data_IF_849578861438
#
_entry.id   IF_849578861438
#
_cell.length_a   1.000
_cell.length_b   1.000
_cell.length_c   1.000
_cell.angle_alpha   90.00
_cell.angle_beta   90.00
_cell.angle_gamma   90.00
#
_symmetry.space_group_name_H-M   'P 1'
#
loop_
_entity.id
_entity.type
_entity.pdbx_description
1 polymer ?
#
# COMPACT_ATOMS: atom_id res chain seq x y z
N UNK A 1 -3.85 4.87 38.00
CA UNK A 1 -3.67 3.80 36.67
C UNK A 1 -3.20 3.91 35.91
N UNK A 2 -1.37 3.27 35.83
CA UNK A 2 -0.70 3.95 34.59
C UNK A 2 0.55 2.76 34.91
N UNK A 3 -0.17 1.46 35.10
CA UNK A 3 1.25 0.07 34.76
C UNK A 3 0.73 -0.66 33.81
N UNK A 4 -0.51 -0.12 32.98
CA UNK A 4 -0.34 -1.43 31.92
C UNK A 4 -0.29 -1.27 30.38
N UNK A 5 0.21 0.15 30.39
CA UNK A 5 0.99 0.90 29.10
C UNK A 5 1.84 0.16 28.53
N UNK A 6 3.12 -0.36 29.04
CA UNK A 6 4.17 -0.84 29.03
C UNK A 6 4.33 -2.13 28.29
N UNK A 7 3.43 -3.47 28.57
CA UNK A 7 3.87 -4.96 27.84
C UNK A 7 3.51 -4.68 26.44
N UNK A 8 2.68 -4.06 26.12
CA UNK A 8 2.55 -4.30 24.27
C UNK A 8 3.89 -3.68 23.71
N UNK A 9 4.76 -2.95 24.03
CA UNK A 9 6.10 -2.22 23.76
C UNK A 9 7.19 -3.43 23.25
N UNK A 10 6.82 -5.04 23.45
CA UNK A 10 8.17 -5.51 23.82
C UNK A 10 7.92 -7.23 22.43
N UNK A 11 6.55 -6.97 22.11
CA UNK A 11 6.34 -7.62 20.87
C UNK A 11 6.65 -7.79 19.65
N UNK A 12 7.22 -6.36 19.65
CA UNK A 12 7.54 -6.29 17.91
C UNK A 12 9.29 -6.42 18.00
N UNK A 13 9.94 -6.61 19.20
CA UNK A 13 11.45 -7.07 18.94
C UNK A 13 11.85 -8.09 18.31
N UNK A 14 11.10 -9.20 17.83
CA UNK A 14 11.14 -10.12 17.84
C UNK A 14 11.62 -10.92 16.01
N UNK A 15 10.98 -9.64 14.66
CA UNK A 15 11.33 -10.33 13.79
C UNK A 15 12.42 -9.05 13.24
N UNK A 16 13.21 -8.52 13.96
CA UNK A 16 14.14 -7.75 13.50
C UNK A 16 15.69 -8.68 13.11
N UNK A 17 15.29 -9.58 14.14
CA UNK A 17 17.06 -10.91 13.89
C UNK A 17 16.88 -11.32 12.44
N UNK A 18 16.75 -11.05 11.27
CA UNK A 18 16.73 -11.62 9.89
C UNK A 18 17.53 -10.90 9.31
N UNK A 19 18.43 -9.96 9.50
CA UNK A 19 19.26 -9.21 8.51
C UNK A 19 20.49 -8.92 9.08
N UNK A 20 21.55 -9.96 10.12
CA UNK A 20 22.50 -9.48 10.55
C UNK A 20 23.84 -10.32 8.97
N UNK A 21 24.50 -9.33 8.75
CA UNK A 21 25.69 -9.74 7.94
C UNK A 21 26.83 -10.87 8.49
N UNK A 22 26.65 -12.09 8.13
CA UNK A 22 27.39 -12.73 9.00
C UNK A 22 28.32 -12.82 7.68
N UNK A 23 29.56 -12.39 8.62
CA UNK A 23 31.11 -12.36 7.68
C UNK A 23 31.39 -13.64 7.23
N UNK A 24 32.11 -14.36 6.08
CA UNK A 24 32.74 -15.18 5.52
C UNK A 24 33.21 -16.28 5.65
N UNK A 25 32.68 -17.66 5.87
CA UNK A 25 33.62 -18.70 6.13
C UNK A 25 33.01 -19.74 5.03
N UNK A 26 33.97 -20.22 4.25
CA UNK A 26 34.50 -21.20 2.85
C UNK A 26 34.11 -22.79 3.40
N UNK A 27 32.97 -22.92 3.19
CA UNK A 27 32.71 -24.42 2.74
C UNK A 27 31.34 -24.63 2.36
N UNK A 28 31.41 -25.50 1.65
CA UNK A 28 30.69 -25.77 0.33
C UNK A 28 29.22 -26.70 0.65
N UNK A 29 28.42 -25.43 1.08
CA UNK A 29 26.87 -25.85 1.04
C UNK A 29 25.80 -25.69 0.20
N UNK A 30 25.29 -26.47 -0.88
CA UNK A 30 24.31 -26.70 -1.87
C UNK A 30 23.75 -25.25 -2.23
N UNK A 31 24.12 -23.76 -2.68
CA UNK A 31 23.10 -22.76 -2.59
C UNK A 31 21.68 -22.85 -2.74
N UNK A 32 20.87 -22.88 -1.64
CA UNK A 32 19.81 -22.69 -1.96
C UNK A 32 19.48 -21.66 -2.72
N UNK A 33 18.89 -21.89 -4.04
CA UNK A 33 18.53 -21.22 -5.04
C UNK A 33 17.62 -19.76 -4.50
N UNK A 34 18.59 -18.95 -4.70
CA UNK A 34 17.79 -17.58 -4.51
C UNK A 34 16.36 -17.34 -5.19
N UNK A 35 14.94 -17.54 -4.28
CA UNK A 35 13.97 -17.67 -4.95
C UNK A 35 13.89 -15.98 -5.95
N UNK A 36 14.15 -16.15 -7.62
CA UNK A 36 13.84 -14.81 -8.60
C UNK A 36 12.93 -13.88 -7.87
N UNK A 37 12.98 -12.49 -7.71
CA UNK A 37 11.52 -12.03 -7.60
C UNK A 37 10.97 -11.69 -8.44
N UNK A 38 9.63 -12.44 -8.45
CA UNK A 38 8.56 -12.22 -9.86
C UNK A 38 8.20 -10.42 -9.29
N UNK A 39 8.03 -10.11 -10.98
CA UNK A 39 7.40 -8.55 -11.24
C UNK A 39 6.43 -8.65 -10.43
N UNK A 40 5.59 -9.55 -10.13
CA UNK A 40 4.32 -9.70 -9.98
C UNK A 40 4.16 -9.15 -8.01
N UNK A 41 5.61 -9.83 -7.46
CA UNK A 41 5.63 -9.84 -6.06
C UNK A 41 5.87 -8.34 -5.82
N UNK A 42 6.02 -7.14 -6.07
CA UNK A 42 6.57 -6.15 -5.89
C UNK A 42 5.53 -4.84 -6.49
N UNK A 43 4.41 -5.21 -7.17
CA UNK A 43 3.47 -4.09 -7.43
C UNK A 43 2.37 -4.17 -6.26
N UNK A 44 1.91 -2.63 -6.21
CA UNK A 44 0.77 -2.48 -5.65
C UNK A 44 -0.60 -2.06 -6.00
N UNK A 45 -1.75 -2.83 -5.81
CA UNK A 45 -2.72 -1.99 -6.88
C UNK A 45 -3.81 -1.71 -5.76
N UNK A 46 -4.34 -0.36 -5.91
CA UNK A 46 -5.25 0.42 -4.68
C UNK A 46 -6.47 0.73 -5.70
N UNK A 47 -7.36 0.18 -5.36
CA UNK A 47 -9.33 0.65 -5.74
C UNK A 47 -9.48 0.93 -5.05
N UNK A 48 -9.69 2.40 -5.28
CA UNK A 48 -10.88 3.33 -4.40
C UNK A 48 -12.40 3.33 -5.18
N UNK A 49 -13.31 3.17 -4.31
CA UNK A 49 -14.83 3.33 -4.60
C UNK A 49 -15.20 4.59 -4.25
N UNK A 50 -15.67 5.78 -4.58
CA UNK A 50 -15.94 6.85 -4.40
C UNK A 50 -17.84 6.62 -4.03
N UNK A 51 -18.40 7.68 -3.49
CA UNK A 51 -20.32 8.01 -3.15
C UNK A 51 -20.48 8.08 -4.27
N UNK A 52 -20.09 8.55 -5.33
CA UNK A 52 -20.53 9.49 -6.58
C UNK A 52 -20.52 8.63 -7.49
N UNK A 53 -21.85 9.09 -8.57
CA UNK A 53 -22.53 8.27 -9.57
C UNK A 53 -21.25 8.32 -10.65
N UNK A 54 -21.46 7.82 -11.24
CA UNK A 54 -20.38 7.59 -12.59
C UNK A 54 -21.00 9.05 -13.69
N UNK A 55 -22.34 9.18 -13.34
CA UNK A 55 -22.44 10.05 -14.94
C UNK A 55 -22.50 11.49 -14.94
N UNK A 56 -21.60 12.08 -13.93
CA UNK A 56 -21.44 13.24 -13.71
C UNK A 56 -19.80 13.82 -13.58
N UNK A 57 -19.04 13.35 -13.06
CA UNK A 57 -17.85 13.54 -12.74
C UNK A 57 -16.10 12.69 -12.87
N UNK A 58 -16.21 11.52 -13.69
CA UNK A 58 -15.43 10.69 -13.23
C UNK A 58 -13.75 11.01 -13.94
N UNK A 59 -13.50 12.43 -14.69
CA UNK A 59 -12.28 12.62 -14.95
C UNK A 59 -11.93 13.87 -13.27
N UNK A 60 -12.29 14.74 -13.07
CA UNK A 60 -12.11 15.56 -12.18
C UNK A 60 -12.13 14.80 -10.68
N UNK A 61 -12.93 13.52 -10.41
CA UNK A 61 -13.19 12.55 -9.21
C UNK A 61 -11.81 12.15 -9.27
N UNK A 62 -11.58 10.84 -10.31
CA UNK A 62 -9.87 10.71 -10.26
C UNK A 62 -8.41 12.13 -10.14
N UNK A 63 -8.67 12.77 -10.66
CA UNK A 63 -7.68 13.82 -10.61
C UNK A 63 -7.58 14.26 -8.64
N UNK A 64 -8.80 14.30 -8.35
CA UNK A 64 -9.00 14.74 -6.87
C UNK A 64 -8.23 13.87 -6.13
N UNK A 65 -8.32 12.32 -6.24
CA UNK A 65 -8.08 11.00 -5.62
C UNK A 65 -6.63 11.26 -5.53
N UNK A 66 -6.34 11.00 -6.72
CA UNK A 66 -4.76 11.21 -6.79
C UNK A 66 -4.25 12.49 -6.03
N UNK A 67 -4.29 13.61 -6.55
CA UNK A 67 -4.16 14.49 -5.44
C UNK A 67 -4.09 14.60 -3.97
N UNK A 68 -5.05 13.90 -3.69
CA UNK A 68 -5.40 13.12 -2.33
C UNK A 68 -4.28 12.69 -1.64
N UNK A 69 -4.24 11.33 -2.35
CA UNK A 69 -3.15 10.33 -2.66
C UNK A 69 -1.85 10.68 -2.44
N UNK A 70 -1.84 11.48 -3.21
CA UNK A 70 -0.35 11.80 -3.17
C UNK A 70 0.06 12.91 -2.28
N UNK A 71 -0.82 13.91 -2.13
CA UNK A 71 -0.67 14.64 -0.52
C UNK A 71 -0.27 13.79 0.49
N UNK A 72 -1.40 12.83 1.10
CA UNK A 72 -0.98 11.73 2.43
C UNK A 72 0.42 10.90 2.43
N UNK A 73 0.63 10.62 0.90
CA UNK A 73 1.88 9.76 0.68
C UNK A 73 3.32 11.04 1.00
N UNK A 74 2.83 12.04 0.32
CA UNK A 74 4.21 13.11 0.52
C UNK A 74 4.30 13.24 2.33
N UNK A 75 3.63 13.12 3.22
CA UNK A 75 3.28 13.41 4.47
C UNK A 75 4.14 12.00 5.43
N UNK A 76 4.30 10.92 4.47
CA UNK A 76 4.59 9.81 5.02
C UNK A 76 6.14 9.55 4.71
N UNK A 77 6.80 8.38 5.14
CA UNK A 77 8.23 8.69 4.90
C UNK A 77 8.41 8.09 3.35
N UNK A 78 7.56 7.50 2.37
CA UNK A 78 7.54 7.51 1.17
C UNK A 78 7.41 8.32 0.13
N UNK A 79 8.10 7.94 -0.74
CA UNK A 79 8.18 9.62 -1.91
C UNK A 79 7.33 9.04 -3.07
N UNK A 80 6.27 9.43 -3.86
CA UNK A 80 5.91 9.24 -5.35
C UNK A 80 7.17 8.40 -6.40
N UNK A 81 8.12 9.20 -6.24
CA UNK A 81 9.19 8.48 -6.92
C UNK A 81 9.99 7.26 -6.40
N UNK A 82 9.71 6.96 -5.21
CA UNK A 82 9.98 5.73 -4.37
C UNK A 82 8.81 4.13 -5.31
N UNK A 83 7.44 4.62 -5.41
CA UNK A 83 6.68 3.82 -5.84
C UNK A 83 6.64 3.56 -7.02
N UNK A 84 7.49 4.30 -8.04
CA UNK A 84 7.74 3.95 -9.44
C UNK A 84 6.50 4.61 -10.05
N UNK A 85 6.20 3.96 -11.55
CA UNK A 85 5.23 4.65 -12.31
C UNK A 85 3.98 4.85 -11.80
N UNK A 86 2.84 5.44 -11.84
CA UNK A 86 1.29 5.53 -11.39
C UNK A 86 0.55 5.35 -12.73
N UNK A 87 0.44 4.14 -12.60
CA UNK A 87 -0.43 3.11 -13.21
C UNK A 87 -2.27 4.07 -13.22
N UNK A 88 -2.68 4.59 -13.30
CA UNK A 88 -4.14 5.71 -13.22
C UNK A 88 -4.83 4.83 -14.42
N UNK A 89 -5.84 4.36 -13.59
CA UNK A 89 -7.32 3.75 -14.70
C UNK A 89 -8.44 3.84 -13.79
N UNK A 90 -9.40 4.99 -14.51
CA UNK A 90 -10.74 4.76 -13.71
C UNK A 90 -12.14 4.34 -15.23
N UNK A 91 -12.56 3.78 -13.87
CA UNK A 91 -13.55 2.61 -14.08
C UNK A 91 -14.39 2.50 -13.20
N UNK A 92 -16.02 2.17 -13.48
CA UNK A 92 -17.05 1.89 -12.85
C UNK A 92 -17.33 1.04 -11.95
N UNK A 93 -17.30 1.43 -10.96
CA UNK A 93 -17.59 0.08 -9.95
C UNK A 93 -18.55 0.51 -8.56
N UNK A 94 -19.84 -0.69 -9.63
CA UNK A 94 -21.21 -0.64 -8.79
C UNK A 94 -21.93 0.54 -9.27
N UNK A 95 -21.76 0.82 -10.22
CA UNK A 95 -22.36 2.47 -11.09
C UNK A 95 -21.85 3.41 -10.74
N UNK A 96 -20.72 3.39 -9.59
CA UNK A 96 -19.96 4.75 -9.06
C UNK A 96 -18.63 4.99 -9.76
N UNK A 97 -18.10 6.23 -9.15
CA UNK A 97 -16.58 6.17 -9.80
C UNK A 97 -15.95 5.95 -9.30
N UNK A 98 -14.66 4.75 -9.46
CA UNK A 98 -14.04 4.05 -9.56
C UNK A 98 -13.04 4.35 -9.80
N UNK A 99 -11.27 4.19 -9.00
CA UNK A 99 -10.37 4.80 -9.70
C UNK A 99 -9.56 3.76 -9.62
N UNK A 100 -8.66 3.12 -9.72
CA UNK A 100 -6.99 1.70 -9.56
C UNK A 100 -6.12 2.87 -9.66
N UNK A 101 -5.04 3.01 -8.58
CA UNK A 101 -3.88 3.42 -8.81
C UNK A 101 -2.90 1.88 -9.23
N UNK A 102 -2.12 2.09 -9.73
CA UNK A 102 -1.08 0.77 -9.69
C UNK A 102 -0.04 1.05 -9.75
N UNK A 103 0.91 0.72 -9.20
CA UNK A 103 2.58 0.69 -9.01
C UNK A 103 3.40 -0.11 -8.90
N UNK A 104 4.03 -0.22 -9.78
CA UNK A 104 5.38 -1.64 -10.47
C UNK A 104 6.42 -1.85 -9.06
N UNK A 105 6.60 -0.97 -8.32
CA UNK A 105 7.96 -0.93 -7.59
C UNK A 105 7.17 -0.45 -5.86
N UNK A 106 6.11 -0.90 -5.74
CA UNK A 106 5.81 -0.41 -4.03
C UNK A 106 5.42 -1.74 -3.09
N UNK A 107 5.96 -2.57 -3.75
CA UNK A 107 5.39 -4.20 -2.72
C UNK A 107 6.04 -4.06 -1.01
N UNK A 108 7.20 -3.47 -1.29
CA UNK A 108 8.26 -3.17 0.10
C UNK A 108 7.30 -2.35 1.00
N UNK A 109 6.71 -0.91 0.41
CA UNK A 109 6.01 0.36 0.84
C UNK A 109 4.52 -0.35 1.42
N UNK A 110 4.12 -1.60 0.92
CA UNK A 110 2.69 -1.88 1.14
C UNK A 110 2.06 -1.11 2.69
N UNK A 111 3.04 -1.48 3.46
CA UNK A 111 2.28 -1.35 4.88
C UNK A 111 1.86 0.36 5.14
N UNK A 112 3.08 1.19 4.81
CA UNK A 112 3.21 2.46 4.74
C UNK A 112 1.60 3.22 3.72
N UNK A 113 1.60 1.89 2.58
CA UNK A 113 0.21 2.71 1.52
C UNK A 113 -0.75 2.43 2.28
N UNK A 114 -0.94 1.48 2.71
CA UNK A 114 -2.12 1.22 3.69
C UNK A 114 -2.07 1.92 4.71
N UNK A 115 -1.25 2.53 5.37
CA UNK A 115 -1.63 3.79 6.57
C UNK A 115 -1.92 4.63 5.69
N UNK A 116 -1.58 5.31 4.41
CA UNK A 116 -1.80 6.56 4.08
C UNK A 116 -3.22 6.74 3.41
N UNK A 117 -3.79 5.46 3.03
CA UNK A 117 -5.49 5.19 2.44
C UNK A 117 -6.17 5.43 3.78
N UNK A 118 -5.61 4.51 4.86
CA UNK A 118 -6.74 4.79 5.75
C UNK A 118 -6.52 6.34 6.66
N UNK A 119 -5.56 6.74 6.54
CA UNK A 119 -5.50 8.14 6.93
C UNK A 119 -6.33 9.11 5.67
N UNK A 120 -6.28 9.03 4.26
CA UNK A 120 -6.94 9.63 3.43
C UNK A 120 -8.79 9.25 3.49
N UNK A 121 -8.73 7.94 4.20
CA UNK A 121 -10.33 7.21 4.38
C UNK A 121 -11.23 8.29 5.69
N UNK A 122 -10.18 8.77 6.50
CA UNK A 122 -10.56 9.38 7.53
C UNK A 122 -11.01 10.66 7.36
N UNK A 123 -9.96 11.61 6.32
CA UNK A 123 -9.82 12.87 6.10
C UNK A 123 -10.87 12.97 4.87
N UNK A 124 -11.64 11.94 4.05
CA UNK A 124 -12.34 12.31 2.87
C UNK A 124 -13.22 11.73 2.96
N UNK A 125 -14.33 12.56 2.93
CA UNK A 125 -15.89 12.08 3.00
C UNK A 125 -15.94 11.57 1.67
N UNK A 126 -15.87 11.58 0.39
CA UNK A 126 -16.02 10.79 -0.76
C UNK A 126 -15.58 9.74 -1.39
N UNK A 127 -14.90 9.06 -0.46
CA UNK A 127 -14.21 7.50 -0.51
C UNK A 127 -14.97 6.78 0.38
N UNK A 128 -15.86 5.74 -0.63
CA UNK A 128 -16.30 4.76 0.36
C UNK A 128 -15.79 3.51 0.73
N UNK A 129 -14.72 3.24 -0.23
CA UNK A 129 -13.83 2.19 0.36
C UNK A 129 -12.75 2.25 -0.71
N UNK A 130 -11.67 1.68 -0.18
CA UNK A 130 -10.10 1.18 -0.97
C UNK A 130 -10.20 -0.18 -0.57
N UNK A 131 -9.91 -0.88 -1.64
CA UNK A 131 -9.54 -2.36 -1.80
C UNK A 131 -8.14 -2.44 -2.22
N UNK A 132 -7.20 -2.94 -1.24
CA UNK A 132 -5.05 -3.05 -1.84
C UNK A 132 -5.27 -4.28 -1.66
N UNK A 133 -4.37 -4.43 -3.20
CA UNK A 133 -4.02 -5.68 -3.38
C UNK A 133 -1.98 -5.91 -3.51
N UNK A 134 -1.09 -5.97 -2.21
CA UNK A 134 0.22 -5.87 -2.24
C UNK A 134 0.80 -7.50 -2.84
N UNK A 135 1.16 -7.05 -4.02
CA UNK A 135 1.35 -8.23 -4.87
C UNK A 135 0.88 -9.74 -4.93
N UNK A 136 1.14 -10.69 -4.51
CA UNK A 136 0.23 -12.21 -4.71
C UNK A 136 -0.27 -12.44 -3.39
N UNK A 137 -0.58 -11.13 -2.64
CA UNK A 137 -0.77 -11.07 -0.75
C UNK A 137 -2.38 -10.72 -1.46
N UNK A 138 -3.37 -11.38 0.11
CA UNK A 138 -4.42 -11.09 0.04
C UNK A 138 -5.31 -9.80 -0.17
N UNK A 139 -6.05 -9.41 -1.04
CA UNK A 139 -6.49 -7.76 -1.25
C UNK A 139 -7.56 -7.46 0.45
N UNK A 140 -6.93 -6.82 0.96
CA UNK A 140 -6.98 -5.90 2.07
C UNK A 140 -8.10 -4.87 1.59
N UNK A 141 -9.92 -4.53 1.96
CA UNK A 141 -10.39 -3.70 1.70
C UNK A 141 -10.99 -3.02 3.39
N UNK A 142 -10.92 -1.76 3.04
CA UNK A 142 -10.82 -0.56 3.97
C UNK A 142 -12.37 0.46 3.72
N UNK A 143 -13.21 0.44 4.34
CA UNK A 143 -14.33 0.86 3.97
C UNK A 143 -15.03 1.88 5.61
N UNK A 144 -15.21 3.15 4.76
CA UNK A 144 -16.32 3.77 5.93
C UNK A 144 -17.40 4.12 6.20
#
# INVERSE_FOLDING_TARGET
MQFFTLIALLGFASSAYACAATTTVPSPTTVKARKRRDVQDEQVVAVFATKVDQKDTIGSMSDLIKAEFSSVISQSRVSMSDLGPLVTQNKPINNKVGTIFKFDSAGEYCSEMIGAIGTMLKSNLLVESVSITCGREKTITISV
#
